data_IF_842437679430
#
_entry.id   IF_842437679430
#
_cell.length_a   1.000
_cell.length_b   1.000
_cell.length_c   1.000
_cell.angle_alpha   90.00
_cell.angle_beta   90.00
_cell.angle_gamma   90.00
#
_symmetry.space_group_name_H-M   'P 1'
#
loop_
_entity.id
_entity.type
_entity.pdbx_description
1 polymer ?
#
# COMPACT_ATOMS: atom_id res chain seq x y z
N UNK A 1 -8.47 -9.58 -8.84
CA UNK A 1 -6.93 -9.57 -8.51
C UNK A 1 -6.27 -8.25 -9.52
N UNK A 2 -5.55 -8.55 -10.88
CA UNK A 2 -5.55 -7.88 -11.22
C UNK A 2 -6.17 -5.80 -11.70
N UNK A 3 -7.20 -6.08 -11.63
CA UNK A 3 -7.69 -4.65 -11.43
C UNK A 3 -7.66 -3.97 -10.46
N UNK A 4 -7.85 -5.06 -8.97
CA UNK A 4 -7.06 -4.47 -7.79
C UNK A 4 -5.55 -4.00 -7.57
N UNK A 5 -4.68 -4.54 -8.61
CA UNK A 5 -3.41 -4.73 -8.82
C UNK A 5 -2.75 -3.18 -9.13
N UNK A 6 -4.05 -2.90 -10.12
CA UNK A 6 -3.92 -1.46 -11.17
C UNK A 6 -4.58 -0.46 -10.14
N UNK A 7 -5.29 -0.30 -9.54
CA UNK A 7 -6.23 0.51 -8.73
C UNK A 7 -5.33 0.62 -7.80
N UNK A 8 -4.73 -0.65 -6.49
CA UNK A 8 -3.52 0.05 -5.67
C UNK A 8 -2.61 0.50 -5.95
N UNK A 9 -1.70 0.79 -7.59
CA UNK A 9 -1.07 1.51 -7.93
C UNK A 9 -1.39 3.22 -8.37
N UNK A 10 -2.03 3.55 -7.98
CA UNK A 10 -3.42 4.29 -7.90
C UNK A 10 -3.55 5.07 -6.65
N UNK A 11 -3.67 4.20 -5.88
CA UNK A 11 -4.37 4.72 -4.62
C UNK A 11 -3.90 4.62 -3.27
N UNK A 12 -2.54 3.56 -3.52
CA UNK A 12 -1.89 3.56 -2.41
C UNK A 12 -2.06 3.14 -1.06
N UNK A 13 -3.35 2.61 -0.91
CA UNK A 13 -4.21 2.63 0.90
C UNK A 13 -5.22 1.13 0.04
N UNK A 14 -5.02 0.16 1.05
CA UNK A 14 -5.59 -0.91 1.21
C UNK A 14 -7.53 -0.90 1.54
N UNK A 15 -8.26 -0.02 2.50
CA UNK A 15 -9.27 0.26 2.08
C UNK A 15 -9.83 0.98 0.87
N UNK A 16 -8.95 1.98 0.40
CA UNK A 16 -9.87 2.72 -0.76
C UNK A 16 -9.73 1.75 -2.36
N UNK A 17 -8.69 0.92 -2.34
CA UNK A 17 -8.58 -0.34 -3.10
C UNK A 17 -9.52 -1.34 -3.01
N UNK A 18 -10.22 -1.55 -1.97
CA UNK A 18 -10.88 -2.69 -1.57
C UNK A 18 -12.85 -1.92 -1.46
N UNK A 19 -12.97 -0.86 -0.93
CA UNK A 19 -14.16 -0.07 -1.74
C UNK A 19 -14.88 0.26 -2.90
N UNK A 20 -13.28 0.62 -3.50
CA UNK A 20 -13.58 1.31 -4.81
C UNK A 20 -13.77 0.14 -5.93
N UNK A 21 -12.47 -0.80 -5.96
CA UNK A 21 -12.84 -2.09 -6.66
C UNK A 21 -14.42 -3.25 -5.86
N UNK A 22 -14.61 -2.82 -5.03
CA UNK A 22 -15.32 -4.23 -4.09
C UNK A 22 -16.82 -3.70 -5.11
N UNK A 23 -16.94 -2.24 -4.48
CA UNK A 23 -17.83 -2.02 -5.27
C UNK A 23 -18.56 -2.51 -7.10
N UNK A 24 -17.46 -2.38 -7.59
CA UNK A 24 -17.88 -2.54 -9.14
C UNK A 24 -17.79 -4.27 -8.80
N UNK A 25 -16.66 -4.84 -8.63
CA UNK A 25 -16.47 -6.36 -8.57
C UNK A 25 -17.04 -7.56 -8.08
N UNK A 26 -17.71 -6.91 -7.50
CA UNK A 26 -18.59 -7.81 -6.00
C UNK A 26 -19.72 -8.36 -6.85
N UNK A 27 -20.91 -7.32 -7.03
CA UNK A 27 -21.30 -8.13 -7.88
C UNK A 27 -21.53 -8.35 -9.18
N UNK A 28 -20.28 -8.28 -10.05
CA UNK A 28 -20.18 -9.08 -11.17
C UNK A 28 -19.25 -10.19 -10.92
N UNK A 29 -19.25 -10.67 -10.05
CA UNK A 29 -18.46 -12.12 -9.85
C UNK A 29 -19.57 -12.87 -9.47
N UNK A 30 -20.95 -12.12 -8.55
CA UNK A 30 -21.71 -12.76 -7.99
C UNK A 30 -22.15 -13.18 -8.74
N UNK A 31 -22.40 -12.35 -10.23
CA UNK A 31 -23.62 -12.94 -11.97
C UNK A 31 -22.84 -13.66 -12.59
N UNK A 32 -21.29 -14.11 -12.55
CA UNK A 32 -20.66 -15.02 -13.05
C UNK A 32 -20.46 -16.23 -12.20
N UNK A 33 -21.28 -16.23 -11.59
CA UNK A 33 -21.17 -17.48 -10.12
C UNK A 33 -20.44 -17.94 -9.39
N UNK A 34 -19.80 -16.72 -9.29
CA UNK A 34 -18.82 -17.00 -8.07
C UNK A 34 -19.34 -17.34 -6.78
N UNK A 35 -18.68 -18.22 -6.08
CA UNK A 35 -19.26 -17.89 -4.28
C UNK A 35 -18.92 -16.88 -3.70
N UNK A 36 -20.01 -16.43 -2.64
CA UNK A 36 -20.03 -15.27 -2.28
C UNK A 36 -18.37 -15.35 -1.06
N UNK A 37 -18.36 -16.25 -0.35
CA UNK A 37 -17.35 -16.11 0.16
C UNK A 37 -15.75 -16.01 -0.26
N UNK A 38 -15.95 -16.49 -1.76
CA UNK A 38 -14.26 -16.32 -2.57
C UNK A 38 -14.67 -15.20 -3.12
N UNK A 39 -15.82 -14.70 -3.55
CA UNK A 39 -15.74 -13.02 -3.81
C UNK A 39 -15.39 -12.00 -3.18
N UNK A 40 -15.41 -12.35 -1.68
CA UNK A 40 -15.48 -11.25 -0.63
C UNK A 40 -14.11 -11.37 -0.42
N UNK A 41 -13.32 -12.65 0.05
CA UNK A 41 -11.50 -13.06 0.25
C UNK A 41 -11.04 -12.71 -1.13
N UNK A 42 -11.48 -13.01 -2.03
CA UNK A 42 -10.70 -12.24 -3.31
C UNK A 42 -10.76 -10.83 -3.25
N UNK A 43 -11.69 -10.03 -3.05
CA UNK A 43 -11.70 -8.39 -2.94
C UNK A 43 -11.09 -8.04 -1.81
N UNK A 44 -10.86 -8.73 -0.62
CA UNK A 44 -10.49 -7.84 0.42
C UNK A 44 -8.80 -8.41 0.38
N UNK A 45 -8.33 -9.55 -0.12
CA UNK A 45 -6.75 -10.06 -0.07
C UNK A 45 -6.32 -8.98 -1.41
N UNK A 46 -7.39 -8.70 -2.82
CA UNK A 46 -6.88 -7.95 -3.93
C UNK A 46 -6.51 -6.62 -3.11
N UNK A 47 -7.37 -5.87 -1.99
CA UNK A 47 -7.35 -4.58 -1.31
C UNK A 47 -6.13 -4.77 -0.55
N UNK A 48 -5.59 -5.56 -0.43
CA UNK A 48 -4.18 -5.47 0.45
C UNK A 48 -3.01 -4.92 -0.24
N UNK A 49 -3.13 -5.80 -1.91
CA UNK A 49 -2.10 -5.14 -2.75
C UNK A 49 -1.71 -3.32 -2.77
N UNK A 50 -3.00 -2.69 -2.72
CA UNK A 50 -3.30 -1.01 -1.86
C UNK A 50 -1.44 -0.64 -1.09
N UNK A 51 -1.24 -1.56 -0.16
CA UNK A 51 -0.26 -1.14 1.03
C UNK A 51 1.34 -1.75 -0.05
N UNK A 52 1.27 -3.00 -0.78
CA UNK A 52 2.75 -3.49 -1.14
C UNK A 52 2.78 -2.49 -2.58
N UNK A 53 1.83 -2.40 -3.29
CA UNK A 53 2.20 -1.83 -4.92
C UNK A 53 2.25 -0.54 -5.07
N UNK A 54 3.75 0.51 -5.38
CA UNK A 54 3.92 1.59 -4.94
C UNK A 54 2.75 1.69 -6.27
N UNK A 55 2.29 3.67 -6.01
CA UNK A 55 2.67 4.54 -4.22
C UNK A 55 1.88 3.51 -3.46
N UNK A 56 2.39 3.44 -2.09
CA UNK A 56 2.37 2.93 -0.71
C UNK A 56 2.14 4.19 0.32
N UNK A 57 0.82 4.53 0.71
CA UNK A 57 0.93 5.72 2.04
C UNK A 57 1.51 4.87 3.23
N UNK A 58 1.81 3.52 3.15
CA UNK A 58 2.76 3.04 4.52
C UNK A 58 3.94 3.04 4.67
N UNK A 59 4.43 2.77 2.97
CA UNK A 59 5.62 2.87 2.63
C UNK A 59 6.79 4.23 3.10
N UNK A 60 5.52 5.18 2.70
CA UNK A 60 6.03 6.66 3.14
C UNK A 60 5.74 7.18 4.58
N UNK A 61 5.27 6.41 4.89
CA UNK A 61 5.27 6.99 6.48
C UNK A 61 6.50 6.06 7.25
N UNK A 62 6.66 4.92 6.26
CA UNK A 62 7.89 4.00 7.03
C UNK A 62 9.10 5.48 6.71
N UNK A 63 9.07 5.66 5.81
CA UNK A 63 10.20 6.27 5.03
C UNK A 63 10.72 7.40 5.90
N UNK A 64 9.28 8.16 6.26
CA UNK A 64 9.51 9.45 6.58
C UNK A 64 10.05 9.22 8.23
N UNK A 65 9.69 8.21 8.85
CA UNK A 65 9.77 8.18 10.10
C UNK A 65 11.14 7.61 10.97
N UNK A 66 11.64 6.62 9.89
CA UNK A 66 13.23 5.92 9.51
C UNK A 66 14.28 6.73 9.12
N UNK A 67 13.51 7.81 8.50
CA UNK A 67 14.03 8.81 7.61
C UNK A 67 15.57 7.77 5.91
N UNK A 68 14.45 7.14 5.51
CA UNK A 68 15.00 6.10 4.85
C UNK A 68 14.40 7.03 3.47
N UNK A 69 15.36 6.58 2.31
CA UNK A 69 14.61 6.78 0.59
C UNK A 69 12.95 6.66 0.09
N UNK A 70 12.40 7.22 -0.04
CA UNK A 70 10.80 6.72 -0.22
C UNK A 70 10.92 5.92 -1.57
N UNK A 71 11.72 6.52 -2.65
CA UNK A 71 11.60 6.49 -4.16
C UNK A 71 12.63 4.80 -3.74
N UNK A 72 13.22 4.41 -2.87
CA UNK A 72 14.04 3.00 -2.54
C UNK A 72 13.08 2.33 -2.37
N UNK A 73 12.22 2.18 -1.52
CA UNK A 73 10.95 1.24 -0.98
C UNK A 73 9.91 1.24 -1.63
N UNK A 74 9.89 1.93 -2.76
CA UNK A 74 8.88 2.01 -3.79
C UNK A 74 9.54 1.27 -4.76
N UNK A 75 10.77 0.95 -5.02
CA UNK A 75 11.36 0.07 -5.68
C UNK A 75 11.75 -1.32 -5.95
N UNK A 76 11.62 -1.39 -4.07
CA UNK A 76 11.80 -2.88 -3.51
C UNK A 76 10.41 -3.11 -3.13
N UNK A 77 9.35 -2.53 -3.32
CA UNK A 77 7.93 -2.77 -3.49
C UNK A 77 7.74 -3.84 -4.41
N UNK A 78 7.59 -3.16 -5.32
CA UNK A 78 7.53 -3.49 -7.11
C UNK A 78 7.21 -5.31 -7.19
N UNK A 79 8.96 -5.92 -6.31
CA UNK A 79 8.84 -7.53 -6.78
C UNK A 79 8.16 -8.13 -6.07
N UNK A 80 8.10 -7.94 -4.43
CA UNK A 80 7.07 -8.68 -3.55
C UNK A 80 5.72 -8.30 -4.04
N UNK A 81 5.03 -6.86 -4.33
CA UNK A 81 3.37 -6.69 -4.83
C UNK A 81 3.44 -7.41 -6.48
N UNK A 82 4.13 -7.87 -7.52
CA UNK A 82 3.57 -8.66 -8.19
C UNK A 82 3.83 -10.18 -8.07
N UNK A 83 4.55 -10.50 -7.10
CA UNK A 83 4.92 -11.90 -6.56
C UNK A 83 3.35 -11.87 -5.59
N UNK A 84 2.70 -11.22 -5.27
CA UNK A 84 1.38 -11.68 -4.09
C UNK A 84 0.63 -11.55 -5.05
N UNK A 85 0.50 -10.95 -6.00
CA UNK A 85 -0.64 -10.54 -7.33
C UNK A 85 -0.28 -11.77 -8.07
N UNK A 86 0.77 -12.15 -8.48
CA UNK A 86 0.56 -13.46 -9.17
C UNK A 86 0.15 -14.57 -8.62
N UNK A 87 0.21 -14.91 -6.75
CA UNK A 87 0.02 -15.55 -6.14
C UNK A 87 -1.33 -15.71 -6.16
N UNK A 88 -1.99 -14.33 -5.61
CA UNK A 88 -3.57 -14.16 -5.36
C UNK A 88 -4.33 -14.89 -6.98
N UNK A 89 -3.57 -14.22 -8.05
CA UNK A 89 -3.91 -14.63 -9.47
C UNK A 89 -4.27 -15.75 -9.74
N UNK A 90 -3.29 -16.69 -9.95
CA UNK A 90 -2.96 -18.12 -9.41
C UNK A 90 -3.89 -18.92 -8.68
N UNK A 91 -4.38 -19.01 -7.04
CA UNK A 91 -5.26 -19.00 -6.42
C UNK A 91 -6.29 -18.77 -7.10
N UNK A 92 -7.34 -17.39 -7.40
CA UNK A 92 -8.02 -17.20 -7.50
C UNK A 92 -8.55 -18.27 -9.36
N UNK A 93 -7.84 -18.37 -10.14
CA UNK A 93 -7.92 -19.40 -11.36
C UNK A 93 -8.16 -20.53 -10.81
N UNK A 94 -7.23 -21.21 -9.76
CA UNK A 94 -7.58 -22.62 -9.45
C UNK A 94 -8.78 -22.92 -8.89
N UNK A 95 -9.16 -21.72 -8.06
CA UNK A 95 -10.67 -22.20 -7.37
C UNK A 95 -11.45 -22.29 -8.46
N UNK A 96 -11.33 -21.03 -9.07
CA UNK A 96 -13.09 -20.63 -10.04
C UNK A 96 -12.48 -21.41 -11.31
N UNK A 97 -12.05 -22.61 -11.36
CA UNK A 97 -11.64 -23.49 -12.91
C UNK A 97 -12.43 -24.01 -13.49
N UNK A 98 -13.72 -24.16 -12.76
CA UNK A 98 -15.11 -24.73 -13.24
C UNK A 98 -15.63 -23.77 -13.65
N UNK A 99 -15.54 -22.71 -13.80
CA UNK A 99 -16.26 -21.28 -13.93
C UNK A 99 -16.32 -21.45 -15.67
N UNK A 100 -17.64 -21.08 -17.12
CA UNK A 100 -17.18 -20.88 -17.72
C UNK A 100 -15.81 -19.63 -18.31
N UNK A 101 -14.94 -19.92 -18.89
CA UNK A 101 -14.32 -18.65 -19.12
C UNK A 101 -14.57 -18.10 -20.16
N UNK A 102 -14.97 -16.78 -19.69
CA UNK A 102 -15.28 -15.65 -21.02
C UNK A 102 -14.38 -15.42 -21.91
N UNK A 103 -14.83 -15.20 -23.51
CA UNK A 103 -13.72 -14.98 -24.21
C UNK A 103 -13.49 -14.12 -24.43
N UNK A 104 -12.18 -13.32 -24.25
CA UNK A 104 -11.68 -12.23 -24.35
C UNK A 104 -12.71 -11.50 -25.02
N UNK A 105 -12.90 -10.50 -25.97
CA UNK A 105 -13.35 -9.81 -27.07
C UNK A 105 -12.05 -8.85 -26.90
N UNK A 106 -11.44 -8.81 -28.13
CA UNK A 106 -9.86 -7.77 -28.03
C UNK A 106 -10.34 -6.36 -28.36
N UNK A 107 -11.95 -6.43 -28.94
CA UNK A 107 -12.13 -4.49 -28.98
C UNK A 107 -12.49 -4.19 -28.46
N UNK A 108 -13.51 -4.95 -27.28
CA UNK A 108 -13.74 -4.19 -25.55
C UNK A 108 -12.84 -3.78 -25.14
N UNK A 109 -11.58 -5.17 -24.71
CA UNK A 109 -10.52 -4.59 -24.45
C UNK A 109 -9.88 -2.92 -24.50
N UNK A 110 -9.58 -2.82 -25.84
CA UNK A 110 -9.19 -2.19 -26.39
C UNK A 110 -9.76 -0.77 -26.70
N UNK A 111 -11.69 -0.87 -26.70
CA UNK A 111 -12.15 0.50 -26.11
C UNK A 111 -12.17 0.43 -24.88
N UNK A 112 -11.94 0.02 -23.65
CA UNK A 112 -11.34 0.26 -22.27
C UNK A 112 -10.42 0.27 -21.75
N UNK A 113 -9.40 0.27 -22.35
CA UNK A 113 -7.73 1.09 -22.31
C UNK A 113 -7.92 2.35 -23.00
N UNK A 114 -8.90 2.64 -24.29
CA UNK A 114 -8.85 4.18 -24.48
C UNK A 114 -9.30 4.84 -23.70
N UNK A 115 -10.81 4.74 -23.84
CA UNK A 115 -11.57 5.29 -22.55
C UNK A 115 -10.41 5.37 -21.03
N UNK A 116 -10.05 4.37 -20.60
CA UNK A 116 -9.23 4.03 -19.46
C UNK A 116 -7.89 5.13 -19.11
N UNK A 117 -7.41 5.35 -20.22
CA UNK A 117 -5.94 6.03 -20.54
C UNK A 117 -5.60 7.02 -20.37
N UNK A 118 -6.57 7.88 -19.65
CA UNK A 118 -6.01 8.86 -18.83
C UNK A 118 -5.84 8.71 -17.40
N UNK A 119 -6.60 7.88 -16.97
CA UNK A 119 -6.64 7.27 -15.26
C UNK A 119 -5.11 6.35 -15.30
N UNK A 120 -4.67 5.66 -16.42
CA UNK A 120 -4.16 4.47 -16.13
C UNK A 120 -2.17 5.85 -16.08
N UNK A 121 -2.84 6.72 -17.11
CA UNK A 121 -0.93 7.58 -17.15
C UNK A 121 -0.90 7.96 -15.81
N UNK A 122 -1.92 8.31 -14.66
CA UNK A 122 -1.64 8.63 -13.18
C UNK A 122 -0.58 8.42 -12.85
N UNK A 123 0.04 6.40 -12.48
CA UNK A 123 0.33 5.67 -11.75
C UNK A 123 1.92 6.24 -13.23
N UNK A 124 1.48 5.95 -14.22
CA UNK A 124 2.94 6.13 -14.73
C UNK A 124 3.70 7.37 -14.93
N UNK A 125 3.11 8.83 -14.76
CA UNK A 125 3.36 10.20 -14.39
C UNK A 125 4.29 9.95 -13.38
N UNK A 126 3.63 9.40 -12.27
CA UNK A 126 4.14 9.75 -10.80
C UNK A 126 5.09 8.41 -10.80
N UNK A 127 5.60 7.28 -10.77
CA UNK A 127 6.40 6.36 -10.76
C UNK A 127 7.32 6.55 -11.65
N UNK A 128 7.03 6.66 -12.92
CA UNK A 128 8.10 6.97 -14.29
C UNK A 128 8.78 8.71 -14.07
N UNK A 129 7.95 9.33 -13.15
CA UNK A 129 8.62 10.97 -12.77
C UNK A 129 9.66 10.47 -11.64
N UNK A 130 9.13 9.65 -10.46
CA UNK A 130 10.17 9.72 -9.31
C UNK A 130 11.29 8.36 -9.82
N UNK A 131 11.52 7.45 -10.26
CA UNK A 131 12.16 6.55 -10.54
C UNK A 131 13.34 6.51 -11.98
N UNK A 132 12.91 8.03 -12.66
CA UNK A 132 13.39 8.45 -13.50
C UNK A 132 14.53 9.81 -12.47
N UNK A 133 14.36 9.85 -11.77
CA UNK A 133 15.22 10.81 -10.77
C UNK A 133 14.86 12.52 -11.32
N UNK A 134 13.75 12.83 -12.11
CA UNK A 134 13.28 13.41 -12.30
C UNK A 134 12.27 14.43 -11.00
N UNK A 135 11.78 13.79 -10.53
CA UNK A 135 10.87 14.42 -9.40
C UNK A 135 11.05 13.50 -7.95
N UNK A 136 11.21 14.56 -7.09
CA UNK A 136 11.16 13.49 -5.62
C UNK A 136 9.76 12.77 -5.79
N UNK A 137 9.61 12.10 -4.76
CA UNK A 137 7.94 11.88 -4.53
C UNK A 137 7.10 12.74 -4.03
N UNK A 138 7.21 13.80 -3.38
CA UNK A 138 6.53 15.09 -2.81
C UNK A 138 6.41 15.57 -4.13
N UNK A 139 7.15 16.53 -5.18
CA UNK A 139 7.11 16.68 -6.20
C UNK A 139 5.92 16.32 -7.22
N UNK A 140 6.27 14.40 -7.32
CA UNK A 140 5.60 13.95 -8.21
C UNK A 140 3.83 13.65 -7.95
N UNK A 141 3.83 13.76 -6.54
CA UNK A 141 2.18 14.00 -5.71
C UNK A 141 1.80 15.51 -6.36
N UNK A 142 2.61 16.00 -6.71
CA UNK A 142 2.13 17.59 -7.00
C UNK A 142 1.51 17.76 -8.07
N UNK A 143 2.50 16.81 -8.88
CA UNK A 143 2.77 16.74 -10.52
C UNK A 143 0.85 15.69 -11.18
N UNK A 144 1.15 14.71 -9.72
CA UNK A 144 0.33 13.66 -10.14
C UNK A 144 -1.54 14.35 -10.14
N UNK A 145 -1.36 14.79 -9.15
CA UNK A 145 -2.64 16.01 -8.53
C UNK A 145 -3.37 17.22 -9.73
N UNK A 146 -2.15 17.72 -9.71
CA UNK A 146 -2.67 18.53 -11.22
C UNK A 146 -3.13 17.99 -12.39
N UNK A 147 -2.29 16.94 -12.87
CA UNK A 147 -2.78 16.27 -13.49
C UNK A 147 -4.00 16.04 -13.69
N UNK A 148 -4.26 14.57 -12.56
CA UNK A 148 -6.02 14.42 -12.14
C UNK A 148 -6.92 15.16 -12.08
N UNK A 149 -6.60 16.77 -11.41
CA UNK A 149 -7.53 17.77 -11.81
C UNK A 149 -7.77 18.18 -12.92
N UNK A 150 -6.91 18.27 -13.92
CA UNK A 150 -6.63 18.46 -15.08
C UNK A 150 -7.70 17.66 -16.42
N UNK A 151 -7.43 15.94 -15.76
CA UNK A 151 -8.18 15.11 -16.82
C UNK A 151 -9.88 15.12 -16.20
N UNK A 152 -10.14 15.50 -15.09
CA UNK A 152 -11.16 15.41 -14.87
C UNK A 152 -12.09 16.64 -15.13
N UNK A 153 -11.60 17.92 -14.84
CA UNK A 153 -12.06 18.93 -14.99
C UNK A 153 -12.67 19.14 -16.83
N UNK A 154 -11.22 19.04 -17.41
CA UNK A 154 -11.14 19.42 -19.02
C UNK A 154 -11.36 18.09 -20.05
N UNK A 155 -11.26 16.84 -19.47
CA UNK A 155 -11.53 15.53 -20.34
C UNK A 155 -12.79 14.55 -20.00
N UNK A 156 -12.75 14.50 -18.86
CA UNK A 156 -14.06 13.61 -18.08
C UNK A 156 -15.05 14.51 -18.03
N UNK A 157 -15.36 15.94 -17.40
CA UNK A 157 -15.77 17.15 -16.71
C UNK A 157 -16.89 15.99 -16.18
N UNK A 158 -16.64 15.34 -15.27
CA UNK A 158 -17.36 15.10 -14.07
C UNK A 158 -17.14 15.99 -13.11
N UNK A 159 -15.79 16.45 -12.90
CA UNK A 159 -15.98 17.69 -11.43
C UNK A 159 -16.57 18.79 -11.43
N UNK A 160 -17.93 18.92 -10.75
CA UNK A 160 -18.50 20.27 -10.59
C UNK A 160 -17.78 20.96 -9.56
N UNK A 161 -17.21 22.86 -9.10
CA UNK A 161 -17.66 22.97 -8.53
C UNK A 161 -17.30 22.39 -6.97
N UNK A 162 -18.83 22.05 -7.08
CA UNK A 162 -19.68 21.73 -5.38
C UNK A 162 -18.43 20.06 -5.43
N UNK A 163 -18.28 19.59 -6.30
CA UNK A 163 -17.55 18.26 -6.18
C UNK A 163 -16.15 18.00 -5.41
N UNK A 164 -15.74 19.22 -6.42
CA UNK A 164 -14.08 19.55 -5.73
C UNK A 164 -14.16 20.37 -4.55
N UNK A 165 -15.11 21.47 -4.53
CA UNK A 165 -15.40 21.66 -2.71
C UNK A 165 -15.44 20.82 -1.51
N UNK A 166 -16.35 19.70 -1.88
CA UNK A 166 -16.47 18.89 -0.83
C UNK A 166 -15.43 17.83 -0.70
N UNK A 167 -14.61 16.74 -1.95
CA UNK A 167 -13.38 16.47 -1.84
C UNK A 167 -12.32 17.14 -1.55
N UNK A 168 -12.22 18.55 -1.67
CA UNK A 168 -11.08 19.33 -0.51
C UNK A 168 -11.45 18.94 1.03
N UNK A 169 -12.53 19.01 1.24
CA UNK A 169 -13.36 19.47 2.71
C UNK A 169 -12.80 18.22 3.09
N UNK A 170 -13.01 17.22 2.41
CA UNK A 170 -13.48 15.41 2.96
C UNK A 170 -11.51 15.81 2.71
N UNK A 171 -10.55 15.77 2.52
CA UNK A 171 -8.98 15.15 1.94
C UNK A 171 -8.81 16.03 3.25
N UNK A 172 -9.03 17.61 3.45
CA UNK A 172 -8.38 18.23 4.64
C UNK A 172 -8.71 17.61 5.60
N UNK A 173 -10.32 16.68 6.21
CA UNK A 173 -10.15 15.99 7.34
C UNK A 173 -9.40 14.91 7.59
N UNK A 174 -9.43 14.28 6.52
CA UNK A 174 -8.59 13.03 6.55
C UNK A 174 -6.59 13.30 7.13
N UNK A 175 -6.58 14.53 6.39
CA UNK A 175 -5.32 14.80 6.86
C UNK A 175 -5.30 16.09 8.06
N UNK A 176 -6.26 16.15 8.27
CA UNK A 176 -6.62 16.43 9.55
C UNK A 176 -6.50 15.45 11.08
N UNK A 177 -6.98 14.40 10.79
CA UNK A 177 -6.85 12.98 11.36
C UNK A 177 -5.28 12.67 11.48
N UNK A 178 -4.75 12.31 10.35
CA UNK A 178 -3.62 11.85 10.33
C UNK A 178 -2.19 12.78 11.15
N UNK A 179 -2.29 14.06 10.45
CA UNK A 179 -1.03 14.74 11.00
C UNK A 179 -0.68 14.80 12.68
N UNK A 180 -1.98 14.66 13.48
CA UNK A 180 -1.84 15.02 15.21
C UNK A 180 -0.86 13.51 15.19
N UNK A 181 -1.48 12.30 14.67
CA UNK A 181 -1.51 11.04 14.72
C UNK A 181 0.48 11.03 14.52
N UNK A 182 0.91 11.70 12.89
CA UNK A 182 2.45 11.82 13.14
C UNK A 182 3.23 12.48 13.91
N UNK A 183 2.50 13.78 14.40
CA UNK A 183 3.27 14.63 15.33
C UNK A 183 3.45 13.92 16.53
N UNK A 184 2.76 13.37 17.13
CA UNK A 184 2.64 12.09 18.44
C UNK A 184 3.83 11.27 18.38
N UNK A 185 3.40 10.98 17.36
CA UNK A 185 4.67 9.31 16.87
C UNK A 185 6.17 9.86 16.57
N UNK A 186 6.44 11.43 15.85
CA UNK A 186 7.59 11.67 15.78
C UNK A 186 8.21 12.45 17.22
N UNK A 187 6.98 13.05 18.06
CA UNK A 187 7.68 13.15 19.94
C UNK A 187 7.88 12.04 20.02
N UNK A 188 7.36 10.79 19.58
CA UNK A 188 7.69 9.64 20.98
C UNK A 188 8.51 9.03 19.91
N UNK A 189 9.24 9.33 19.07
CA UNK A 189 10.46 8.87 18.69
C UNK A 189 11.49 9.72 18.99
N UNK A 190 11.83 10.79 19.25
CA UNK A 190 12.60 11.63 19.85
C UNK A 190 12.71 11.30 21.43
N UNK A 191 11.64 11.06 21.63
CA UNK A 191 11.69 11.09 23.49
C UNK A 191 12.39 8.96 23.65
N UNK A 192 11.93 8.44 22.93
CA UNK A 192 12.61 7.05 22.50
C UNK A 192 13.88 6.85 22.20
N UNK A 193 14.47 7.69 21.39
CA UNK A 193 15.81 8.12 21.00
C UNK A 193 17.24 8.59 21.99
N UNK A 194 16.35 10.09 22.44
CA UNK A 194 16.99 10.66 23.71
C UNK A 194 17.33 9.75 24.75
N UNK A 195 16.02 8.45 25.28
CA UNK A 195 16.52 7.46 26.31
C UNK A 195 16.73 6.13 26.24
N UNK A 196 17.38 6.30 24.38
CA UNK A 196 18.26 4.96 23.88
C UNK A 196 17.50 3.52 24.34
N UNK A 197 15.76 3.50 24.21
CA UNK A 197 15.11 2.46 23.90
C UNK A 197 15.50 1.95 23.11
N UNK A 198 15.61 2.15 21.62
CA UNK A 198 15.91 1.33 20.62
C UNK A 198 16.78 0.62 20.61
N UNK A 199 17.95 1.25 20.90
CA UNK A 199 19.39 0.90 21.12
C UNK A 199 19.57 -0.62 22.59
N UNK A 200 19.01 -0.50 23.53
CA UNK A 200 18.71 -1.24 24.28
C UNK A 200 17.44 -2.57 24.22
N UNK A 201 17.12 -2.13 23.48
CA UNK A 201 15.84 -3.32 22.78
C UNK A 201 16.84 -4.02 21.69
N UNK A 202 17.46 -3.32 20.85
CA UNK A 202 18.68 -4.22 20.15
C UNK A 202 19.61 -5.19 20.72
N UNK A 203 20.04 -4.77 22.13
CA UNK A 203 21.16 -5.34 22.95
C UNK A 203 20.26 -6.50 23.12
N UNK A 204 19.36 -5.84 24.43
CA UNK A 204 18.16 -7.24 24.92
C UNK A 204 18.30 -8.44 23.55
N UNK A 205 17.67 -8.18 22.80
CA UNK A 205 17.29 -9.04 21.58
C UNK A 205 18.17 -9.98 21.00
N UNK A 206 19.27 -8.71 20.64
CA UNK A 206 20.74 -9.79 20.59
C UNK A 206 21.23 -10.63 21.05
N UNK A 207 21.09 -10.55 22.44
CA UNK A 207 21.73 -11.25 23.58
C UNK A 207 20.26 -13.01 23.99
N UNK A 208 19.02 -12.31 23.33
CA UNK A 208 18.18 -13.30 23.80
C UNK A 208 18.16 -14.11 22.29
N UNK A 209 18.44 -13.31 21.13
CA UNK A 209 18.26 -14.53 19.72
C UNK A 209 19.42 -14.38 19.30
N UNK A 210 19.98 -15.39 18.66
CA UNK A 210 21.11 -15.72 18.15
C UNK A 210 21.05 -15.86 16.21
N UNK A 211 19.85 -15.83 16.18
CA UNK A 211 20.08 -16.05 14.21
C UNK A 211 19.12 -14.78 13.55
N UNK A 212 19.55 -14.32 12.84
CA UNK A 212 18.63 -13.23 12.11
C UNK A 212 17.22 -14.12 11.48
N UNK A 213 17.10 -15.28 11.51
CA UNK A 213 16.14 -15.94 10.45
C UNK A 213 15.02 -16.01 12.07
N UNK A 214 15.46 -16.18 13.28
CA UNK A 214 14.56 -16.40 14.51
C UNK A 214 14.29 -14.67 15.00
N UNK A 215 15.15 -13.83 14.69
CA UNK A 215 14.46 -12.33 14.53
C UNK A 215 13.40 -12.23 13.76
N UNK A 216 13.82 -12.28 12.21
CA UNK A 216 12.35 -11.62 11.39
C UNK A 216 11.13 -12.46 11.63
N UNK A 217 11.48 -13.79 12.27
CA UNK A 217 9.73 -14.99 12.62
C UNK A 217 9.29 -14.14 13.74
N UNK A 218 10.20 -13.69 14.85
CA UNK A 218 9.46 -13.22 15.99
C UNK A 218 9.26 -11.66 15.49
N UNK A 219 9.70 -11.36 14.85
CA UNK A 219 8.96 -9.55 14.31
C UNK A 219 7.68 -9.92 13.43
N UNK A 220 7.93 -10.93 12.83
CA UNK A 220 6.50 -11.30 12.01
C UNK A 220 5.57 -11.58 12.91
N UNK A 221 5.54 -12.44 13.49
CA UNK A 221 4.48 -12.57 14.63
C UNK A 221 4.50 -11.87 15.42
N UNK A 222 5.07 -10.79 16.46
CA UNK A 222 4.99 -8.98 16.81
C UNK A 222 3.90 -8.65 16.12
N UNK A 223 4.57 -7.80 14.73
CA UNK A 223 3.75 -7.59 13.88
C UNK A 223 2.31 -7.95 13.56
N UNK A 224 2.09 -9.29 13.58
CA UNK A 224 0.93 -10.27 13.39
C UNK A 224 0.46 -9.99 14.28
N UNK A 225 0.43 -9.75 15.50
CA UNK A 225 -0.45 -9.24 16.28
C UNK A 225 -0.62 -8.07 17.18
N UNK A 226 0.07 -7.50 16.91
CA UNK A 226 0.03 -5.84 16.69
C UNK A 226 -0.72 -5.46 15.84
N UNK A 227 -0.77 -6.34 14.17
CA UNK A 227 -1.52 -5.96 13.19
C UNK A 227 -3.22 -6.48 13.41
N UNK A 228 -3.46 -7.48 14.25
CA UNK A 228 -5.03 -7.40 15.02
C UNK A 228 -5.53 -6.43 15.80
N UNK A 229 -4.72 -5.75 16.53
CA UNK A 229 -4.84 -4.78 17.51
C UNK A 229 -5.00 -3.29 16.71
N UNK A 230 -4.13 -3.14 16.35
CA UNK A 230 -3.59 -1.37 15.34
C UNK A 230 -4.23 -1.66 14.24
N UNK A 231 -4.43 -0.11 13.97
CA UNK A 231 -4.34 -0.07 12.07
C UNK A 231 -2.93 0.37 11.48
N UNK A 232 -2.77 -0.08 10.61
CA UNK A 232 -1.27 -0.20 9.61
C UNK A 232 -0.52 1.71 9.96
N UNK A 233 -1.10 2.51 9.55
CA UNK A 233 -0.36 3.70 10.21
C UNK A 233 0.08 3.97 11.47
N UNK A 234 -0.74 3.64 12.45
CA UNK A 234 0.02 3.57 14.18
C UNK A 234 0.88 2.99 14.15
N UNK A 235 0.73 2.03 13.59
CA UNK A 235 1.61 0.49 14.04
C UNK A 235 3.19 0.86 13.13
N UNK A 236 2.93 1.60 12.60
CA UNK A 236 4.23 1.48 11.87
C UNK A 236 5.19 2.80 11.72
N UNK A 237 4.57 3.44 12.67
CA UNK A 237 4.94 5.08 12.96
C UNK A 237 5.63 4.56 14.56
N UNK A 238 5.31 3.56 15.36
CA UNK A 238 5.34 3.52 16.78
C UNK A 238 6.67 2.29 16.23
N UNK A 239 6.20 1.24 15.72
CA UNK A 239 7.13 0.34 15.77
C UNK A 239 8.19 0.28 14.85
N UNK A 240 8.01 1.35 13.86
CA UNK A 240 9.43 1.14 12.60
C UNK A 240 10.04 1.64 13.29
N UNK A 241 10.71 2.63 14.11
CA UNK A 241 12.05 3.42 14.79
C UNK A 241 12.32 2.54 15.79
N UNK A 242 11.30 1.97 16.73
CA UNK A 242 11.84 0.74 17.51
C UNK A 242 12.75 -0.66 16.89
N UNK A 243 12.04 -0.81 16.03
CA UNK A 243 12.43 -2.55 15.52
C UNK A 243 13.72 -2.04 14.57
N UNK A 244 14.00 -1.09 14.11
CA UNK A 244 14.91 -0.91 13.22
C UNK A 244 16.27 -0.98 13.64
N UNK A 245 16.06 -0.05 15.00
CA UNK A 245 17.79 -0.70 15.12
C UNK A 245 18.04 -1.99 15.48
N UNK A 246 17.33 -2.72 16.02
CA UNK A 246 17.55 -4.48 15.83
C UNK A 246 17.77 -4.95 14.79
N UNK A 247 17.10 -4.66 13.84
CA UNK A 247 17.18 -4.98 12.57
C UNK A 247 18.41 -4.93 11.71
N UNK A 248 19.13 -3.50 12.24
CA UNK A 248 20.17 -3.16 11.75
C UNK A 248 21.33 -4.16 12.29
N UNK A 249 21.81 -4.34 13.47
CA UNK A 249 22.43 -5.35 14.45
C UNK A 249 22.21 -6.97 13.81
N UNK A 250 21.21 -7.19 12.97
CA UNK A 250 21.04 -8.52 12.69
C UNK A 250 21.78 -8.48 11.06
N UNK A 251 21.94 -7.15 10.47
CA UNK A 251 22.77 -6.64 9.44
C UNK A 251 21.35 -7.12 8.10
N UNK A 252 20.26 -6.32 8.40
CA UNK A 252 18.75 -6.62 7.48
C UNK A 252 18.97 -5.06 7.01
N UNK A 253 18.92 -5.30 6.10
CA UNK A 253 18.96 -3.62 5.29
C UNK A 253 17.71 -2.52 5.42
N UNK A 254 17.45 -1.39 5.82
CA UNK A 254 16.36 -0.92 6.36
C UNK A 254 15.20 -1.14 5.37
N UNK A 255 15.60 -0.37 3.96
CA UNK A 255 14.52 -0.86 2.96
C UNK A 255 14.15 -2.23 2.97
N UNK A 256 14.78 -3.53 3.47
CA UNK A 256 14.04 -4.73 2.91
C UNK A 256 12.78 -4.90 4.54
N UNK A 257 13.76 -4.20 5.28
CA UNK A 257 13.02 -4.41 6.98
C UNK A 257 11.52 -3.99 6.61
N UNK A 258 11.39 -2.48 5.97
CA UNK A 258 10.31 -1.59 5.49
C UNK A 258 9.43 -2.41 4.79
N UNK A 259 10.08 -3.04 3.40
CA UNK A 259 8.68 -3.94 2.89
C UNK A 259 8.39 -5.39 3.68
N UNK A 260 9.05 -5.79 4.83
CA UNK A 260 8.59 -6.58 5.33
C UNK A 260 7.77 -6.32 6.69
N UNK A 261 7.61 -5.39 6.79
CA UNK A 261 6.69 -4.31 8.20
C UNK A 261 5.41 -4.56 6.66
N UNK A 262 5.54 -3.69 5.87
CA UNK A 262 4.27 -3.38 5.06
C UNK A 262 3.44 -4.60 4.60
N UNK A 263 4.19 -5.73 4.41
CA UNK A 263 3.91 -7.03 3.70
C UNK A 263 3.16 -7.41 5.33
N UNK A 264 3.85 -7.87 5.91
CA UNK A 264 3.36 -8.41 7.43
C UNK A 264 1.75 -7.55 7.70
N UNK A 265 1.45 -6.44 7.55
CA UNK A 265 0.15 -5.92 8.20
C UNK A 265 -0.56 -6.19 7.33
N UNK A 266 -0.49 -6.38 5.90
CA UNK A 266 -1.42 -6.98 4.98
C UNK A 266 -2.46 -7.49 5.02
N UNK A 267 -1.43 -9.08 5.87
CA UNK A 267 -2.11 -10.44 5.69
C UNK A 267 -2.84 -10.53 7.22
N UNK A 268 -3.12 -9.82 7.51
CA UNK A 268 -4.10 -10.12 8.87
C UNK A 268 -5.45 -9.02 8.62
N UNK A 269 -5.82 -8.42 7.78
CA UNK A 269 -7.39 -7.53 7.28
C UNK A 269 -7.83 -8.16 6.30
N UNK A 270 -7.10 -9.30 5.10
CA UNK A 270 -7.99 -10.24 4.24
C UNK A 270 -8.58 -11.45 4.97
#
# INVERSE_FOLDING_TARGET
ILSCALFAAISGSSPVTLLAIGAILYPALIQDGSSKNFSLGALTAGGTLGIVIPPSIPMILYGLVTEKPISDLFIAGIIPGLLITAALSMYSLWVNRHLPAKALEPMQLISALREGIWSLMLPVILLGGIYSGYFSPTEAAAVALAYGLFVEIFIHRELGLRDYYQTTVDTAKLLGMLFPIIAVALSLKTILTIEQIPQNLALWVSDSVESKIAFLLAVNVLLLLVGCLFDVVSAILVLAPLLLGAAELYGIDPIHFGIIMAVSYTHLRA
#
